data_IF_239797386990
#
_entry.id   IF_239797386990
#
_cell.length_a   1.000
_cell.length_b   1.000
_cell.length_c   1.000
_cell.angle_alpha   90.00
_cell.angle_beta   90.00
_cell.angle_gamma   90.00
#
_symmetry.space_group_name_H-M   'P 1'
#
loop_
_entity.id
_entity.type
_entity.pdbx_description
1 polymer ?
#
# COMPACT_ATOMS: atom_id res chain seq x y z
N UNK A 1 15.42 7.48 7.75
CA UNK A 1 16.04 5.96 6.85
C UNK A 1 15.52 6.02 5.26
N UNK A 2 16.42 5.48 4.88
CA UNK A 2 16.02 5.50 3.39
C UNK A 2 15.22 4.13 3.28
N UNK A 3 13.71 4.44 3.36
CA UNK A 3 13.53 2.44 2.91
C UNK A 3 13.48 2.06 1.32
N UNK A 4 14.19 0.80 1.21
CA UNK A 4 14.67 0.56 -0.10
C UNK A 4 12.96 0.14 -0.62
N UNK A 5 12.77 0.04 -1.94
CA UNK A 5 11.89 0.27 -2.89
C UNK A 5 11.60 -1.62 -2.27
N UNK A 6 10.21 -1.74 -2.20
CA UNK A 6 9.77 -3.38 -1.80
C UNK A 6 10.28 -4.23 -0.74
N UNK A 7 10.66 -3.14 0.49
CA UNK A 7 10.21 -3.56 1.74
C UNK A 7 8.91 -5.21 2.13
N UNK A 8 7.91 -4.17 1.87
CA UNK A 8 6.73 -5.13 2.16
C UNK A 8 6.18 -5.69 0.64
N UNK A 9 5.78 -5.15 -0.21
CA UNK A 9 5.58 -5.13 -1.68
C UNK A 9 6.75 -5.86 -2.96
N UNK A 10 6.61 -7.14 -3.26
CA UNK A 10 7.76 -7.60 -4.08
C UNK A 10 7.30 -7.31 -5.15
N UNK A 11 8.24 -6.62 -6.16
CA UNK A 11 8.39 -6.11 -7.71
C UNK A 11 7.60 -6.87 -8.62
N UNK A 12 7.89 -8.33 -8.58
CA UNK A 12 7.56 -8.82 -10.05
C UNK A 12 5.87 -9.01 -9.88
N UNK A 13 5.20 -9.43 -8.70
CA UNK A 13 3.75 -8.89 -9.15
C UNK A 13 3.35 -7.30 -9.68
N UNK A 14 4.15 -6.57 -9.39
CA UNK A 14 3.76 -5.35 -9.61
C UNK A 14 3.68 -5.12 -11.36
N UNK A 15 5.26 -5.81 -11.32
CA UNK A 15 5.37 -5.82 -13.09
C UNK A 15 4.54 -6.73 -13.70
N UNK A 16 4.14 -7.16 -13.17
CA UNK A 16 3.02 -8.51 -14.13
C UNK A 16 1.96 -7.23 -14.22
N UNK A 17 1.27 -7.06 -13.25
CA UNK A 17 0.06 -6.44 -12.84
C UNK A 17 0.28 -5.23 -14.04
N UNK A 18 1.02 -4.30 -14.19
CA UNK A 18 1.07 -3.42 -15.28
C UNK A 18 1.64 -4.26 -16.74
N UNK A 19 1.88 -5.08 -17.09
CA UNK A 19 2.12 -6.08 -18.03
C UNK A 19 0.38 -6.42 -18.59
N UNK A 20 -0.19 -6.70 -17.30
CA UNK A 20 -1.53 -7.53 -17.87
C UNK A 20 -2.32 -6.03 -18.34
N UNK A 21 -2.02 -5.31 -17.87
CA UNK A 21 -2.74 -3.66 -17.64
C UNK A 21 -2.22 -2.91 -19.48
N UNK A 22 -1.71 -3.62 -20.43
CA UNK A 22 -1.04 -3.71 -21.56
C UNK A 22 0.15 -2.80 -21.82
N UNK A 23 1.39 -3.03 -20.30
CA UNK A 23 2.38 -2.29 -20.38
C UNK A 23 3.53 -3.29 -21.31
N UNK A 24 3.76 -3.33 -22.63
CA UNK A 24 4.89 -4.66 -23.33
C UNK A 24 5.97 -4.04 -22.93
N UNK A 25 6.47 -3.31 -22.26
CA UNK A 25 8.20 -3.07 -21.52
C UNK A 25 7.90 -2.43 -20.32
N UNK A 26 8.52 -2.46 -19.34
CA UNK A 26 8.61 -1.73 -18.20
C UNK A 26 9.82 -1.98 -17.01
N UNK A 27 10.47 -0.86 -17.42
CA UNK A 27 11.43 0.00 -16.45
C UNK A 27 11.66 -0.44 -15.11
N UNK A 28 12.66 -0.74 -14.51
CA UNK A 28 13.07 -1.13 -12.85
C UNK A 28 12.30 -0.32 -12.07
N UNK A 29 13.22 0.88 -12.60
CA UNK A 29 12.72 2.32 -11.70
C UNK A 29 11.29 2.34 -11.75
N UNK A 30 10.68 2.12 -13.03
CA UNK A 30 9.16 2.54 -12.98
C UNK A 30 8.38 1.71 -12.26
N UNK A 31 9.04 0.63 -12.06
CA UNK A 31 8.28 -0.49 -10.76
C UNK A 31 8.43 -0.21 -9.28
N UNK A 32 9.88 0.17 -9.34
CA UNK A 32 10.05 0.65 -7.72
C UNK A 32 9.33 2.11 -7.59
N UNK A 33 8.68 3.15 -8.05
CA UNK A 33 8.11 3.88 -7.72
C UNK A 33 6.99 3.52 -7.36
N UNK A 34 6.08 2.55 -8.52
CA UNK A 34 5.34 2.33 -8.30
C UNK A 34 4.66 1.40 -6.79
N UNK A 35 5.94 0.42 -6.48
CA UNK A 35 6.20 0.06 -5.23
C UNK A 35 5.92 1.12 -4.20
N UNK A 36 7.05 1.96 -3.96
CA UNK A 36 7.16 3.18 -2.79
C UNK A 36 6.08 3.50 -2.99
N UNK A 37 5.34 3.86 -3.94
CA UNK A 37 3.96 4.66 -3.76
C UNK A 37 2.87 3.74 -3.15
N UNK A 38 2.79 2.58 -3.92
CA UNK A 38 1.78 1.55 -2.95
C UNK A 38 1.85 1.48 -1.36
N UNK A 39 3.38 1.16 -0.92
CA UNK A 39 3.81 1.16 0.07
C UNK A 39 3.36 2.08 1.26
N UNK A 40 4.06 3.36 0.71
CA UNK A 40 3.65 4.49 1.47
C UNK A 40 1.72 4.67 1.78
N UNK A 41 1.30 4.38 0.70
CA UNK A 41 -0.05 4.61 0.84
C UNK A 41 -0.69 3.51 2.21
N UNK A 42 -0.22 2.22 1.72
CA UNK A 42 -0.72 1.47 2.58
C UNK A 42 0.01 1.50 4.45
N UNK A 43 1.00 2.19 4.10
CA UNK A 43 1.29 2.78 5.61
C UNK A 43 0.35 3.75 5.96
N UNK A 44 0.06 4.86 5.74
CA UNK A 44 -0.95 6.01 5.74
C UNK A 44 -2.17 5.55 6.40
N UNK A 45 -2.71 4.33 5.74
CA UNK A 45 -4.15 3.74 5.89
C UNK A 45 -4.29 3.11 6.85
N UNK A 46 -2.74 2.30 7.39
CA UNK A 46 -2.43 1.47 8.14
C UNK A 46 -2.60 2.33 9.43
N UNK A 47 -2.18 3.64 9.29
CA UNK A 47 -2.28 4.39 10.55
C UNK A 47 -3.69 4.99 11.18
N UNK A 48 -4.30 5.40 9.94
CA UNK A 48 -5.53 5.70 9.99
C UNK A 48 -6.48 4.94 10.80
N UNK A 49 -6.36 3.43 9.93
CA UNK A 49 -7.48 2.92 10.27
C UNK A 49 -6.98 1.82 12.10
N UNK A 50 -5.70 2.39 12.65
CA UNK A 50 -5.10 1.71 14.01
C UNK A 50 -5.84 2.93 15.02
N UNK A 51 -5.96 4.40 14.50
CA UNK A 51 -6.29 5.51 15.09
C UNK A 51 -7.77 5.46 15.11
N UNK A 52 -8.22 4.67 14.05
CA UNK A 52 -10.07 4.16 14.18
C UNK A 52 -10.41 2.77 15.39
N UNK A 53 -9.72 2.31 15.03
CA UNK A 53 -9.37 0.98 16.27
C UNK A 53 -9.07 1.67 17.42
N UNK A 54 -8.30 2.22 17.45
CA UNK A 54 -7.79 2.91 19.18
C UNK A 54 -9.21 3.35 19.83
N UNK A 55 -9.56 4.47 18.85
CA UNK A 55 -10.59 5.19 18.87
C UNK A 55 -11.73 4.46 19.81
N UNK A 56 -12.09 3.45 18.90
CA UNK A 56 -12.79 2.17 19.33
C UNK A 56 -13.18 1.01 20.54
N UNK A 57 -12.00 1.50 21.37
CA UNK A 57 -11.27 0.56 22.50
C UNK A 57 -11.00 -0.75 22.07
N UNK A 58 -11.12 -1.39 20.93
CA UNK A 58 -10.27 -2.45 20.48
C UNK A 58 -9.12 -2.40 19.86
N UNK A 59 -8.58 -3.60 20.12
CA UNK A 59 -6.69 -3.64 19.71
C UNK A 59 -6.79 -4.38 18.36
N UNK A 60 -7.69 -4.90 17.88
CA UNK A 60 -7.92 -5.20 16.43
C UNK A 60 -8.55 -4.80 15.65
N UNK A 61 -7.53 -4.38 14.27
CA UNK A 61 -8.13 -3.79 12.88
C UNK A 61 -9.43 -4.69 12.36
N UNK A 62 -10.33 -4.14 12.07
CA UNK A 62 -11.25 -4.89 11.42
C UNK A 62 -11.69 -4.32 9.75
N UNK A 63 -12.21 -4.79 8.84
CA UNK A 63 -12.67 -4.02 7.53
C UNK A 63 -13.25 -2.95 7.87
N UNK A 64 -13.97 -2.91 8.67
CA UNK A 64 -14.62 -1.72 8.59
C UNK A 64 -13.66 -0.59 8.81
N UNK A 65 -12.46 -0.59 10.02
CA UNK A 65 -11.56 0.45 9.87
C UNK A 65 -10.73 0.84 8.73
N UNK A 66 -10.72 -0.24 7.61
CA UNK A 66 -9.60 -0.06 6.67
C UNK A 66 -11.01 0.86 5.50
N UNK A 67 -11.99 0.12 5.88
CA UNK A 67 -13.30 0.55 5.12
C UNK A 67 -13.17 2.57 5.47
N UNK A 68 -13.71 2.79 6.57
CA UNK A 68 -13.51 4.22 6.88
C UNK A 68 -12.23 4.92 6.34
N UNK A 69 -10.80 4.33 6.81
CA UNK A 69 -9.54 4.91 6.54
C UNK A 69 -9.41 5.48 4.92
N UNK A 70 -9.95 4.21 3.94
CA UNK A 70 -10.04 4.18 2.77
C UNK A 70 -10.84 5.94 2.64
N UNK A 71 -12.06 6.10 3.09
CA UNK A 71 -13.19 6.68 2.87
C UNK A 71 -12.91 8.16 2.95
N UNK A 72 -12.29 8.36 4.29
CA UNK A 72 -11.93 9.48 4.86
C UNK A 72 -10.73 10.27 5.25
N UNK A 73 -9.59 9.06 4.67
CA UNK A 73 -8.08 9.69 4.31
C UNK A 73 -8.05 10.68 3.26
#
# INVERSE_FOLDING_TARGET
MNKMAGEYISWSPIRRLMKHNGAEIVARDAVDELVNWLEKSAEDLTETALRLTKHAGRKKITRDDILMAVKYR
#
